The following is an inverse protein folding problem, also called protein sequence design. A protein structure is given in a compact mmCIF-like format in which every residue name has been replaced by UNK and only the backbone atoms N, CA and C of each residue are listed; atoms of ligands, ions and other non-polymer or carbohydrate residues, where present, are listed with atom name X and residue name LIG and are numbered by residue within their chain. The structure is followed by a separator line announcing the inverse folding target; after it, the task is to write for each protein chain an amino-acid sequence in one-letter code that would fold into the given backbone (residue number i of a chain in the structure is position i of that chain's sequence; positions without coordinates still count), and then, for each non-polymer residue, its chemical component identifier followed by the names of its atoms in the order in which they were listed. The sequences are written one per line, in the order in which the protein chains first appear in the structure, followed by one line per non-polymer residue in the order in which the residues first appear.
data_IF_622634007556
#
_entry.id   IF_622634007556
#
_cell.length_a   1.000
_cell.length_b   1.000
_cell.length_c   1.000
_cell.angle_alpha   90.00
_cell.angle_beta   90.00
_cell.angle_gamma   90.00
#
_symmetry.space_group_name_H-M   'P 1'
#
loop_
_entity.id
_entity.type
_entity.pdbx_description
1 polymer ?
#
# COMPACT_ATOMS: atom_id res chain seq x y z
N UNK A 1 -12.30 -18.83 5.78
CA UNK A 1 -12.48 -17.21 6.29
C UNK A 1 -13.45 -17.04 5.45
N UNK A 2 -14.47 -15.73 5.95
CA UNK A 2 -15.51 -15.64 5.33
C UNK A 2 -16.08 -14.23 4.30
N UNK A 3 -16.78 -14.11 3.53
CA UNK A 3 -16.97 -12.84 3.10
C UNK A 3 -17.25 -11.82 3.79
N UNK A 4 -17.51 -11.68 4.66
CA UNK A 4 -17.70 -10.04 5.52
C UNK A 4 -15.85 -9.74 5.56
N UNK A 5 -14.70 -10.66 5.72
CA UNK A 5 -13.66 -10.12 5.59
C UNK A 5 -12.80 -9.55 4.55
N UNK A 6 -13.49 -10.11 3.60
CA UNK A 6 -13.19 -9.56 2.53
C UNK A 6 -13.71 -8.31 1.89
N UNK A 7 -15.44 -8.16 2.31
CA UNK A 7 -15.90 -6.88 2.06
C UNK A 7 -15.55 -5.41 3.30
N UNK A 8 -14.94 -6.27 4.30
CA UNK A 8 -14.57 -5.36 5.36
C UNK A 8 -13.27 -4.45 4.20
N UNK A 9 -11.47 -5.70 4.26
CA UNK A 9 -10.64 -4.85 3.17
C UNK A 9 -11.11 -4.37 2.17
N UNK A 10 -12.03 -4.67 1.66
CA UNK A 10 -12.83 -3.80 0.20
C UNK A 10 -13.02 -2.55 0.67
N UNK A 11 -13.74 -2.11 2.18
CA UNK A 11 -13.78 -0.58 2.58
C UNK A 11 -12.78 -0.39 3.08
N UNK A 12 -11.60 -0.96 3.81
CA UNK A 12 -10.31 -0.09 3.97
C UNK A 12 -9.56 0.51 2.59
N UNK A 13 -9.88 -0.50 1.56
CA UNK A 13 -9.10 -0.23 0.24
C UNK A 13 -9.73 0.93 0.28
N UNK A 14 -11.30 1.30 -0.36
CA UNK A 14 -11.65 2.13 -0.72
C UNK A 14 -11.26 3.70 0.11
N UNK A 15 -11.19 3.50 1.56
CA UNK A 15 -10.90 4.68 2.34
C UNK A 15 -9.54 4.80 2.14
N UNK A 16 -8.51 3.96 1.85
CA UNK A 16 -7.20 4.67 1.56
C UNK A 16 -7.41 5.65 0.22
N UNK A 17 -7.88 4.82 -0.61
CA UNK A 17 -7.71 5.81 -1.91
C UNK A 17 -8.14 7.21 -1.77
N UNK A 18 -9.74 7.52 -0.65
CA UNK A 18 -10.11 8.66 -0.32
C UNK A 18 -9.27 9.51 0.03
N UNK A 19 -8.35 9.09 0.81
CA UNK A 19 -7.56 9.49 2.00
C UNK A 19 -6.02 10.32 0.82
N UNK A 20 -5.81 9.59 0.40
CA UNK A 20 -4.63 9.22 -0.93
C UNK A 20 -5.55 10.81 -1.70
N UNK A 21 -6.62 10.39 -1.92
CA UNK A 21 -7.10 11.90 -2.59
C UNK A 21 -6.90 12.93 -2.19
N UNK A 22 -7.37 12.93 -0.93
CA UNK A 22 -7.35 14.11 0.07
C UNK A 22 -6.18 14.91 0.34
N UNK A 23 -4.95 14.07 0.67
CA UNK A 23 -3.92 14.12 0.65
C UNK A 23 -3.27 14.89 -0.35
N UNK A 24 -3.19 14.58 -1.73
CA UNK A 24 -2.78 15.67 -2.99
C UNK A 24 -3.45 16.85 -2.79
N UNK A 25 -4.64 16.72 -2.59
CA UNK A 25 -4.87 18.60 -2.49
C UNK A 25 -4.62 19.03 -0.93
N UNK A 26 -4.29 18.57 -0.05
CA UNK A 26 -3.66 18.88 1.09
C UNK A 26 -2.46 18.95 1.34
N UNK A 27 -1.23 18.26 1.00
CA UNK A 27 0.07 18.33 0.49
C UNK A 27 0.90 19.61 -0.41
N UNK A 28 -0.47 18.98 -1.39
CA UNK A 28 0.14 19.80 -2.88
C UNK A 28 1.12 18.84 -3.39
N UNK A 29 1.31 17.64 -3.37
CA UNK A 29 2.11 16.84 -3.79
C UNK A 29 1.63 14.94 -3.65
N UNK A 30 2.76 14.67 -4.83
CA UNK A 30 3.07 12.93 -5.36
C UNK A 30 3.03 12.54 -3.88
N UNK A 31 1.77 11.89 -2.85
CA UNK A 31 1.55 11.30 -2.03
C UNK A 31 1.71 9.44 -2.27
N UNK A 32 1.10 9.25 -3.25
CA UNK A 32 1.11 7.96 -3.96
C UNK A 32 2.39 7.27 -4.36
N UNK A 33 3.04 6.16 -3.20
CA UNK A 33 4.01 5.51 -3.51
C UNK A 33 5.45 6.89 -3.59
N UNK A 34 5.09 8.28 -2.82
CA UNK A 34 5.95 8.89 -2.53
C UNK A 34 7.03 9.21 -3.41
N UNK A 35 6.75 9.51 -4.94
CA UNK A 35 7.44 9.61 -5.90
C UNK A 35 8.53 10.40 -5.72
N UNK A 36 9.07 10.28 -6.46
CA UNK A 36 10.79 11.77 -6.69
C UNK A 36 10.23 12.81 -7.06
N UNK A 37 11.06 13.65 -6.12
CA UNK A 37 10.63 15.14 -6.54
C UNK A 37 10.58 15.52 -8.36
N UNK A 38 9.78 16.60 -7.93
CA UNK A 38 9.23 16.76 -9.89
C UNK A 38 10.68 17.68 -9.98
N UNK A 39 10.85 17.27 -11.40
CA UNK A 39 12.03 18.19 -12.39
C UNK A 39 12.00 19.84 -12.59
N UNK A 40 12.79 20.15 -11.66
CA UNK A 40 13.04 22.21 -11.46
C UNK A 40 12.81 22.37 -12.33
N UNK A 41 11.90 23.44 -12.96
CA UNK A 41 11.81 24.17 -13.92
C UNK A 41 10.50 23.50 -15.20
N UNK A 42 10.02 22.42 -14.61
CA UNK A 42 9.24 21.20 -15.80
C UNK A 42 7.98 22.22 -15.36
N UNK A 43 6.73 22.44 -16.51
CA UNK A 43 6.00 22.97 -15.99
C UNK A 43 4.41 21.71 -15.44
N UNK A 44 3.46 21.74 -14.50
CA UNK A 44 1.95 21.01 -14.49
C UNK A 44 2.13 20.18 -13.59
N UNK A 45 3.67 20.39 -12.43
CA UNK A 45 3.11 19.79 -11.65
C UNK A 45 2.24 19.47 -10.84
N UNK A 46 1.73 20.86 -10.20
CA UNK A 46 0.31 21.21 -9.47
C UNK A 46 -1.13 20.40 -10.35
N UNK A 47 -1.07 20.77 -11.47
CA UNK A 47 -2.21 20.33 -12.69
C UNK A 47 -2.03 18.77 -12.74
N UNK A 48 -1.05 18.03 -12.36
CA UNK A 48 -0.91 16.65 -12.22
C UNK A 48 -1.21 16.22 -10.76
N UNK A 49 -1.08 16.64 -9.64
CA UNK A 49 -1.18 16.37 -8.08
C UNK A 49 -2.48 16.45 -8.06
N UNK A 50 -3.03 17.36 -8.67
CA UNK A 50 -5.21 17.59 -8.47
C UNK A 50 -5.78 16.59 -9.29
N UNK A 51 -5.20 16.35 -10.49
CA UNK A 51 -5.64 14.96 -11.73
C UNK A 51 -5.38 14.05 -10.76
N UNK A 52 -3.84 13.93 -10.48
CA UNK A 52 -3.90 11.93 -9.53
C UNK A 52 -5.00 11.90 -8.55
N UNK A 53 -5.06 12.91 -7.25
CA UNK A 53 -5.82 13.08 -6.66
C UNK A 53 -7.47 13.29 -6.64
N UNK A 54 -7.77 13.90 -7.98
CA UNK A 54 -9.41 13.44 -8.36
C UNK A 54 -9.43 11.32 -8.65
N UNK A 55 -8.42 11.50 -9.65
CA UNK A 55 -8.47 10.02 -9.37
C UNK A 55 -8.22 9.40 -8.65
N UNK A 56 -7.69 9.07 -7.09
CA UNK A 56 -7.66 8.76 -6.49
C UNK A 56 -8.50 8.69 -5.96
N UNK A 57 -9.67 9.78 -4.92
CA UNK A 57 -11.11 10.18 -5.08
C UNK A 57 -11.92 9.38 -5.54
N UNK A 58 -12.09 9.22 -6.80
CA UNK A 58 -12.80 8.63 -7.82
C UNK A 58 -12.59 7.13 -7.63
N UNK A 59 -11.70 6.54 -6.97
CA UNK A 59 -11.22 5.27 -7.07
C UNK A 59 -11.80 5.12 -6.18
N UNK A 60 -11.44 5.53 -4.66
CA UNK A 60 -12.12 5.25 -3.28
C UNK A 60 -13.84 5.05 -3.44
N UNK A 61 -14.14 5.67 -4.40
CA UNK A 61 -16.14 6.27 -4.64
C UNK A 61 -16.21 4.87 -5.26
N UNK A 62 -15.54 4.91 -6.88
CA UNK A 62 -15.87 3.30 -8.14
C UNK A 62 -15.96 1.88 -6.60
N UNK A 63 -14.84 1.67 -6.13
CA UNK A 63 -14.53 0.63 -4.70
C UNK A 63 -15.80 0.48 -4.26
N UNK A 64 -16.20 1.42 -3.46
CA UNK A 64 -17.78 1.55 -2.21
C UNK A 64 -18.55 1.39 -3.49
N UNK A 65 -19.01 2.05 -4.09
CA UNK A 65 -20.07 1.51 -4.99
C UNK A 65 -20.16 0.43 -5.99
N UNK A 66 -18.78 -0.08 -5.99
CA UNK A 66 -18.73 -1.85 -6.93
C UNK A 66 -18.91 -1.44 -8.12
N UNK A 67 -19.21 0.31 -8.58
CA UNK A 67 -19.03 0.78 -10.20
C UNK A 67 -17.90 1.05 -10.80
N UNK A 68 -17.76 1.67 -12.06
CA UNK A 68 -17.10 2.56 -12.88
C UNK A 68 -15.40 1.79 -12.54
N UNK A 69 -15.41 0.41 -12.81
CA UNK A 69 -14.10 -0.39 -12.52
C UNK A 69 -13.13 0.50 -13.37
N UNK A 70 -13.56 1.15 -14.56
CA UNK A 70 -12.23 1.77 -15.50
C UNK A 70 -11.03 2.93 -14.62
N UNK A 71 -11.98 3.76 -13.57
CA UNK A 71 -11.53 4.38 -12.80
C UNK A 71 -10.10 3.58 -11.91
N UNK A 72 -10.62 2.41 -11.61
CA UNK A 72 -9.84 2.15 -10.87
C UNK A 72 -8.41 1.83 -11.36
N UNK A 73 -8.90 1.18 -13.12
CA UNK A 73 -7.95 0.48 -13.67
C UNK A 73 -6.99 1.66 -14.57
N UNK A 74 -7.90 2.61 -14.64
CA UNK A 74 -6.90 4.05 -14.95
C UNK A 74 -5.56 4.70 -14.05
N UNK A 75 -6.17 5.36 -12.53
CA UNK A 75 -5.49 4.85 -11.33
C UNK A 75 -4.31 3.90 -11.56
N UNK A 76 -4.65 2.84 -11.18
CA UNK A 76 -3.53 2.03 -11.17
C UNK A 76 -2.57 1.62 -12.24
N UNK A 77 -2.94 2.14 -13.55
CA UNK A 77 -2.10 1.90 -14.81
C UNK A 77 -1.48 3.03 -14.71
N UNK A 78 -1.99 4.60 -14.32
CA UNK A 78 -0.96 5.98 -14.07
C UNK A 78 0.14 5.76 -13.17
N UNK A 79 -0.08 5.02 -11.74
CA UNK A 79 1.14 5.28 -10.90
C UNK A 79 1.63 3.70 -11.03
N UNK A 80 1.46 3.33 -11.73
CA UNK A 80 2.41 1.55 -11.92
C UNK A 80 3.39 2.40 -13.38
N UNK A 81 2.83 3.24 -13.94
CA UNK A 81 3.28 4.01 -15.19
C UNK A 81 4.39 4.74 -14.63
N UNK A 82 4.43 5.42 -13.43
CA UNK A 82 4.96 6.56 -12.36
C UNK A 82 6.18 5.60 -11.95
N UNK A 83 5.56 4.74 -10.92
CA UNK A 83 6.57 3.58 -10.54
C UNK A 83 7.84 3.39 -11.76
N UNK A 84 7.31 2.74 -13.04
CA UNK A 84 8.17 2.57 -14.01
C UNK A 84 9.22 3.07 -14.14
N UNK A 85 8.72 4.67 -14.48
CA UNK A 85 9.51 5.66 -15.03
C UNK A 85 10.49 6.38 -13.95
N UNK A 86 10.02 6.16 -12.77
CA UNK A 86 10.81 7.01 -11.63
C UNK A 86 11.41 6.19 -10.74
N UNK A 87 10.38 5.66 -9.99
CA UNK A 87 10.94 4.80 -8.74
C UNK A 87 12.44 3.66 -9.12
N UNK A 88 11.52 3.03 -10.45
CA UNK A 88 12.37 1.80 -10.57
C UNK A 88 13.88 2.31 -11.64
N UNK A 89 13.58 2.82 -11.77
CA UNK A 89 15.11 4.12 -12.43
C UNK A 89 15.45 4.51 -11.69
N UNK A 90 15.48 5.52 -10.55
CA UNK A 90 16.16 5.95 -9.56
C UNK A 90 16.90 4.52 -8.82
N UNK A 91 15.61 3.72 -8.28
CA UNK A 91 15.90 2.28 -7.54
C UNK A 91 17.79 2.01 -7.97
N UNK A 92 17.31 1.70 -9.32
CA UNK A 92 18.88 1.08 -10.42
C UNK A 92 19.83 1.79 -10.40
N UNK A 93 19.54 2.93 -10.40
CA UNK A 93 20.40 3.66 -10.92
C UNK A 93 21.74 4.22 -9.29
N UNK A 94 20.96 3.77 -8.41
CA UNK A 94 21.69 4.25 -7.16
C UNK A 94 21.92 2.69 -6.26
N UNK A 95 21.12 1.89 -6.15
CA UNK A 95 20.84 0.67 -5.52
C UNK A 95 20.97 0.36 -4.12
N UNK A 96 20.00 1.52 -3.91
CA UNK A 96 19.57 1.94 -2.32
C UNK A 96 18.38 1.26 -1.78
N UNK A 97 18.69 0.26 -0.68
CA UNK A 97 17.84 -0.78 0.49
C UNK A 97 17.56 -0.07 1.08
N UNK A 98 17.50 1.26 0.78
CA UNK A 98 16.08 2.10 2.10
C UNK A 98 14.98 2.66 1.89
N UNK A 99 15.49 4.34 2.01
CA UNK A 99 13.80 4.60 1.47
C UNK A 99 13.53 4.69 -0.14
N UNK A 100 14.53 4.42 -1.08
CA UNK A 100 13.89 4.06 -2.69
C UNK A 100 13.37 3.20 -2.79
N UNK A 101 13.64 1.53 -2.35
CA UNK A 101 13.29 0.76 -2.21
C UNK A 101 11.99 0.55 -1.80
N UNK A 102 11.79 1.30 -1.00
CA UNK A 102 10.52 1.05 0.06
C UNK A 102 9.36 2.28 -0.79
N UNK A 103 9.48 3.06 -1.13
CA UNK A 103 9.19 3.96 -1.68
C UNK A 103 8.37 2.95 -3.52
N UNK A 104 9.27 2.51 -3.84
CA UNK A 104 9.43 1.91 -5.03
C UNK A 104 7.69 0.87 -4.96
N UNK A 105 8.27 0.09 -3.95
CA UNK A 105 7.03 -1.18 -3.45
C UNK A 105 5.83 -0.42 -2.58
N UNK A 106 5.99 0.62 -2.30
CA UNK A 106 4.93 1.54 -1.89
C UNK A 106 3.80 1.61 -3.47
N UNK A 107 4.96 2.28 -4.26
CA UNK A 107 4.36 2.69 -5.46
C UNK A 107 3.56 1.76 -6.33
N UNK A 108 4.59 0.27 -6.71
CA UNK A 108 3.72 -0.64 -7.05
C UNK A 108 2.61 -1.65 -6.85
N UNK A 109 2.54 -1.68 -5.23
CA UNK A 109 1.25 -1.91 -4.39
C UNK A 109 0.15 -0.98 -4.40
N UNK A 110 0.34 0.24 -4.31
CA UNK A 110 -0.97 0.75 -4.36
C UNK A 110 -1.53 0.97 -5.53
N UNK A 111 -0.32 1.30 -7.02
CA UNK A 111 -0.73 0.86 -8.43
C UNK A 111 -1.57 -0.65 -8.64
N UNK A 112 -0.99 -1.41 -8.05
CA UNK A 112 -1.66 -2.62 -8.40
C UNK A 112 -2.91 -3.12 -7.45
N UNK A 113 -3.10 -2.34 -6.41
CA UNK A 113 -4.47 -2.69 -5.48
C UNK A 113 -5.40 -1.79 -6.40
N UNK A 114 -5.30 -0.47 -7.33
CA UNK A 114 -6.38 -0.18 -7.48
C UNK A 114 -6.68 -1.04 -9.17
N UNK A 115 -5.58 -1.66 -10.05
CA UNK A 115 -5.81 -2.61 -10.84
C UNK A 115 -6.81 -3.42 -10.41
N UNK A 116 -6.05 -4.47 -9.51
CA UNK A 116 -6.91 -5.61 -8.93
C UNK A 116 -8.35 -5.23 -8.24
N UNK A 117 -8.32 -4.28 -7.68
CA UNK A 117 -10.20 -3.53 -6.95
C UNK A 117 -11.01 -3.27 -8.77
N UNK A 118 -10.37 -3.11 -10.24
CA UNK A 118 -11.24 -3.06 -11.13
C UNK A 118 -11.61 -4.17 -11.10
N UNK A 119 -10.84 -5.24 -11.41
CA UNK A 119 -11.26 -6.91 -11.73
C UNK A 119 -12.59 -7.29 -10.87
N UNK A 120 -12.54 -6.83 -9.35
CA UNK A 120 -13.02 -7.19 -8.57
C UNK A 120 -14.97 -6.51 -8.97
N UNK A 121 -14.58 -5.30 -9.44
CA UNK A 121 -15.96 -4.60 -10.06
C UNK A 121 -17.03 -5.64 -11.34
N UNK A 122 -16.01 -5.61 -12.36
CA UNK A 122 -16.00 -6.31 -13.74
C UNK A 122 -16.24 -7.32 -14.05
N UNK A 123 -15.73 -8.06 -12.79
CA UNK A 123 -15.41 -9.52 -13.06
C UNK A 123 -14.16 -9.92 -13.75
N UNK A 124 -12.95 -10.82 -13.04
CA UNK A 124 -12.17 -10.80 -13.27
C UNK A 124 -12.03 -12.33 -14.57
N UNK A 125 -11.72 -11.31 -15.91
CA UNK A 125 -11.27 -12.50 -16.75
C UNK A 125 -9.65 -11.65 -17.55
N UNK A 126 -9.14 -12.66 -18.38
CA UNK A 126 -8.39 -12.20 -19.36
C UNK A 126 -7.07 -11.40 -18.61
N UNK A 127 -6.80 -9.87 -18.97
CA UNK A 127 -6.20 -9.29 -18.45
C UNK A 127 -6.68 -8.68 -16.73
N UNK A 128 -8.27 -8.35 -16.64
CA UNK A 128 -8.48 -8.22 -15.32
C UNK A 128 -8.22 -9.42 -14.40
N UNK A 129 -7.95 -10.54 -14.76
CA UNK A 129 -7.90 -11.73 -14.22
C UNK A 129 -6.16 -11.61 -13.58
N UNK A 130 -5.49 -11.03 -14.06
CA UNK A 130 -4.11 -10.79 -14.09
C UNK A 130 -3.68 -10.20 -13.18
N UNK A 131 -4.35 -8.81 -13.01
CA UNK A 131 -3.99 -7.64 -12.43
C UNK A 131 -4.07 -8.42 -10.63
N UNK A 132 -4.76 -9.21 -10.06
CA UNK A 132 -5.11 -9.41 -9.08
C UNK A 132 -3.58 -10.66 -8.84
N UNK A 133 -3.30 -11.57 -9.71
CA UNK A 133 -2.07 -11.67 -9.50
C UNK A 133 -0.85 -11.49 -9.52
N UNK A 134 -1.13 -10.46 -10.47
CA UNK A 134 0.52 -9.30 -10.01
C UNK A 134 0.27 -8.75 -8.62
N UNK A 135 -0.86 -8.14 -8.37
CA UNK A 135 -0.89 -7.64 -6.80
C UNK A 135 -0.03 -8.38 -5.68
N UNK A 136 -0.78 -9.72 -6.01
CA UNK A 136 -0.42 -10.75 -4.77
C UNK A 136 0.96 -10.75 -5.19
N UNK A 137 2.10 -10.63 -6.03
CA UNK A 137 3.14 -10.74 -5.87
C UNK A 137 3.98 -8.79 -5.70
N UNK A 138 3.11 -7.44 -6.05
CA UNK A 138 3.76 -6.58 -5.91
C UNK A 138 3.46 -6.55 -3.83
N UNK A 139 2.36 -6.66 -3.37
CA UNK A 139 2.15 -7.14 -1.88
C UNK A 139 3.42 -8.36 -1.42
N UNK A 140 3.51 -9.01 -1.77
CA UNK A 140 4.30 -10.70 -1.19
C UNK A 140 5.43 -9.76 -1.26
N UNK A 141 5.99 -9.37 -2.60
CA UNK A 141 7.62 -8.60 -2.25
C UNK A 141 7.46 -7.34 -1.17
N UNK A 142 6.60 -6.89 -1.39
CA UNK A 142 6.94 -5.53 -0.19
C UNK A 142 6.99 -6.07 0.78
N UNK A 143 6.56 -7.05 1.39
CA UNK A 143 6.00 -7.32 2.79
C UNK A 143 7.29 -7.63 3.35
N UNK A 144 8.21 -9.15 2.11
CA UNK A 144 9.26 -9.00 2.41
C UNK A 144 10.45 -8.29 2.83
N UNK A 145 10.67 -7.51 1.82
CA UNK A 145 11.33 -6.45 1.86
C UNK A 145 11.41 -5.30 2.83
N UNK A 146 10.08 -5.67 3.38
CA UNK A 146 9.80 -4.58 4.45
C UNK A 146 10.30 -5.03 5.86
N UNK A 147 10.29 -6.45 5.64
CA UNK A 147 10.13 -7.43 6.91
C UNK A 147 12.08 -7.34 7.24
N UNK A 148 12.74 -7.89 5.86
CA UNK A 148 14.04 -7.42 5.98
C UNK A 148 14.56 -5.97 6.21
N UNK A 149 13.84 -5.12 6.23
CA UNK A 149 14.06 -3.70 6.81
C UNK A 149 13.96 -3.86 8.01
N UNK A 150 12.85 -4.23 8.90
CA UNK A 150 12.64 -4.39 10.38
C UNK A 150 13.98 -4.72 10.71
N UNK A 151 15.05 -5.46 10.11
CA UNK A 151 16.42 -5.64 10.56
C UNK A 151 17.08 -5.21 10.44
N UNK A 152 17.49 -4.29 9.62
CA UNK A 152 18.64 -3.94 9.29
C UNK A 152 18.28 -2.58 9.86
N UNK A 153 16.89 -2.07 10.13
CA UNK A 153 16.96 -1.11 10.44
C UNK A 153 16.21 -0.70 11.69
N UNK A 154 16.55 -1.74 12.70
CA UNK A 154 15.75 -1.81 13.74
C UNK A 154 15.73 -0.93 14.90
N UNK A 155 16.71 -0.24 14.93
CA UNK A 155 17.11 0.51 15.47
C UNK A 155 15.99 1.69 15.67
N UNK A 156 15.74 2.06 14.17
CA UNK A 156 14.90 3.67 13.68
C UNK A 156 13.43 2.43 13.81
N UNK A 157 12.80 1.11 13.51
CA UNK A 157 11.72 0.71 13.80
C UNK A 157 11.50 0.34 15.21
N UNK A 158 11.99 0.48 16.12
CA UNK A 158 11.82 0.25 17.81
C UNK A 158 11.30 1.52 18.14
N UNK A 159 11.45 2.94 17.71
CA UNK A 159 10.93 3.81 18.14
C UNK A 159 9.63 4.30 17.45
N UNK A 160 9.11 3.07 16.45
CA UNK A 160 7.89 3.39 15.83
C UNK A 160 6.90 2.39 16.80
N UNK A 161 7.11 1.67 17.52
CA UNK A 161 6.49 1.75 18.66
C UNK A 161 6.07 2.42 19.74
N UNK A 162 5.46 2.41 20.57
CA UNK A 162 4.85 3.47 21.28
C UNK A 162 5.56 3.13 22.66
N UNK A 163 6.28 4.19 23.43
CA UNK A 163 7.06 4.00 24.24
C UNK A 163 6.09 3.08 25.58
N UNK A 164 4.85 3.20 25.58
CA UNK A 164 3.83 2.40 26.76
C UNK A 164 4.43 0.68 26.19
N UNK A 165 4.36 0.69 25.36
CA UNK A 165 4.63 -0.70 24.82
C UNK A 165 6.19 -1.55 25.46
N UNK A 166 6.39 -2.73 26.24
CA UNK A 166 7.51 -2.83 27.12
C UNK A 166 7.82 -3.67 25.55
N UNK A 167 8.93 -4.00 25.63
CA UNK A 167 10.38 -4.84 24.52
C UNK A 167 9.96 -4.40 22.90
N UNK A 168 10.11 -3.18 22.94
CA UNK A 168 9.86 -2.54 21.83
C UNK A 168 10.75 -3.44 20.41
N UNK A 169 12.35 -3.64 20.70
CA UNK A 169 12.94 -4.21 19.94
C UNK A 169 12.84 -5.65 19.95
N UNK A 170 12.21 -6.11 21.13
CA UNK A 170 10.82 -7.45 20.40
C UNK A 170 9.91 -7.54 18.97
N UNK A 171 9.29 -6.23 19.56
CA UNK A 171 8.28 -6.16 18.47
C UNK A 171 8.56 -5.78 17.14
N UNK A 172 9.71 -4.98 16.91
CA UNK A 172 10.12 -4.47 15.96
C UNK A 172 10.73 -5.93 15.07
N UNK A 173 11.37 -7.19 15.99
CA UNK A 173 12.01 -8.27 15.03
C UNK A 173 10.77 -9.04 14.74
N UNK A 174 10.05 -9.14 15.66
CA UNK A 174 8.76 -9.99 15.63
C UNK A 174 7.74 -9.27 14.47
N UNK A 175 7.42 -8.64 14.07
CA UNK A 175 6.69 -7.87 12.81
C UNK A 175 7.66 -8.02 11.32
N UNK A 176 9.20 -7.96 11.84
CA UNK A 176 10.17 -8.13 10.29
C UNK A 176 9.72 -9.81 10.07
N UNK A 177 9.64 -10.67 11.69
CA UNK A 177 9.60 -12.27 10.88
C UNK A 177 8.25 -12.34 10.37
N UNK A 178 6.97 -11.59 10.99
CA UNK A 178 5.68 -12.23 10.43
C UNK A 178 5.80 -11.36 8.71
N UNK A 179 6.28 -10.42 8.56
CA UNK A 179 6.37 -9.67 7.12
C UNK A 179 7.38 -10.13 6.14
N UNK A 180 7.64 -11.25 6.50
CA UNK A 180 8.76 -12.28 5.64
C UNK A 180 8.09 -13.48 5.43
N UNK A 181 7.28 -13.53 6.54
CA UNK A 181 6.41 -14.92 6.15
C UNK A 181 4.90 -14.55 6.03
N UNK A 182 4.79 -13.37 5.86
CA UNK A 182 3.75 -13.08 4.93
C UNK A 182 4.18 -13.01 3.48
N UNK A 183 4.63 -12.34 3.19
CA UNK A 183 5.62 -12.00 1.82
C UNK A 183 5.95 -13.23 1.18
N UNK A 184 6.31 -14.22 1.69
CA UNK A 184 6.48 -15.51 1.51
C UNK A 184 5.78 -16.36 1.40
N UNK A 185 4.50 -16.67 1.85
CA UNK A 185 3.33 -16.85 1.81
C UNK A 185 2.49 -16.66 0.58
N UNK A 186 2.47 -14.97 0.68
CA UNK A 186 1.88 -14.50 -1.18
C UNK A 186 2.46 -14.82 -2.43
N UNK A 187 3.95 -14.99 -2.22
CA UNK A 187 4.53 -15.17 -3.36
C UNK A 187 3.97 -16.82 -4.11
N UNK A 188 4.54 -17.39 -3.05
CA UNK A 188 4.69 -19.54 -2.85
C UNK A 188 3.22 -19.65 -3.64
N UNK A 189 2.25 -19.13 -2.87
CA UNK A 189 0.81 -19.54 -2.73
C UNK A 189 0.57 -20.45 -1.75
N UNK A 190 1.95 -20.86 -0.98
CA UNK A 190 1.80 -22.13 0.15
C UNK A 190 1.03 -21.15 1.34
N UNK A 191 -0.05 -21.50 1.77
CA UNK A 191 -1.14 -21.10 3.02
C UNK A 191 -1.16 -20.02 2.93
N UNK A 192 -1.66 -19.67 1.30
CA UNK A 192 -1.18 -17.63 0.96
C UNK A 192 -2.92 -17.38 1.66
N UNK A 193 -3.93 -17.94 1.44
CA UNK A 193 -5.19 -17.62 2.56
C UNK A 193 -4.81 -16.78 3.99
N UNK A 194 -3.77 -17.55 4.68
CA UNK A 194 -3.17 -17.37 5.98
C UNK A 194 -2.65 -16.68 6.27
N UNK A 195 -1.43 -16.54 5.22
CA UNK A 195 -0.55 -15.37 5.50
C UNK A 195 -0.88 -14.20 5.15
N UNK A 196 -2.10 -13.92 4.18
CA UNK A 196 -2.94 -12.47 3.72
C UNK A 196 -3.68 -12.16 5.07
N UNK A 197 -4.45 -13.50 6.04
CA UNK A 197 -5.19 -13.30 7.06
C UNK A 197 -3.83 -12.43 7.72
N UNK A 198 -3.30 -13.09 8.17
CA UNK A 198 -2.35 -12.78 9.47
C UNK A 198 -1.50 -11.56 9.28
N UNK A 199 -1.14 -11.34 8.11
CA UNK A 199 -0.33 -9.97 7.79
C UNK A 199 -1.61 -9.12 7.97
N UNK A 200 -2.62 -9.26 7.48
CA UNK A 200 -3.62 -8.01 7.27
C UNK A 200 -3.95 -7.63 8.68
N UNK A 201 -4.35 -8.62 9.54
CA UNK A 201 -5.03 -8.08 11.07
C UNK A 201 -3.51 -7.40 11.55
N UNK A 202 -3.12 -8.37 11.36
CA UNK A 202 -1.63 -7.48 12.40
C UNK A 202 -0.45 -6.01 11.63
N UNK A 203 -0.82 -5.32 10.43
CA UNK A 203 -1.01 -4.33 9.73
C UNK A 203 -1.99 -3.42 10.43
N UNK A 204 -2.96 -3.74 10.22
CA UNK A 204 -4.40 -3.09 10.67
C UNK A 204 -4.11 -2.80 12.13
N UNK A 205 -3.82 -3.83 13.21
CA UNK A 205 -3.38 -3.56 14.47
C UNK A 205 -2.56 -2.36 14.89
N UNK A 206 -1.26 -2.46 13.84
CA UNK A 206 -0.48 -1.19 13.62
C UNK A 206 -0.74 -0.16 13.37
N UNK A 207 -1.60 -0.18 12.14
CA UNK A 207 -2.34 1.12 11.94
C UNK A 207 -2.41 2.20 13.35
N UNK A 208 -3.81 0.94 13.75
CA UNK A 208 -4.32 1.81 15.53
C UNK A 208 -3.64 2.07 16.39
N UNK A 209 -2.43 0.82 16.93
CA UNK A 209 -1.63 1.16 17.81
C UNK A 209 -0.45 2.38 17.54
N UNK A 210 -0.10 2.47 16.45
CA UNK A 210 1.05 3.11 15.62
C UNK A 210 0.72 4.21 15.21
N UNK A 211 0.36 4.11 13.85
CA UNK A 211 0.16 4.96 12.66
C UNK A 211 -0.56 6.11 12.67
N UNK A 212 -2.10 5.51 13.67
CA UNK A 212 -3.04 6.40 13.87
C UNK A 212 -2.58 7.73 14.95
N UNK A 213 -1.72 7.22 15.65
CA UNK A 213 -1.71 7.99 17.06
C UNK A 213 -0.31 8.80 17.08
N UNK A 214 0.81 8.17 15.94
CA UNK A 214 1.84 9.49 15.41
C UNK A 214 1.53 10.32 14.35
N UNK A 215 0.56 9.79 13.29
CA UNK A 215 -0.04 11.34 12.55
C UNK A 215 -0.34 12.30 13.44
N UNK A 216 -1.52 12.00 14.28
CA UNK A 216 -1.77 13.05 15.87
C UNK A 216 -0.72 13.59 16.30
N UNK A 217 0.39 12.91 16.62
CA UNK A 217 1.04 13.27 17.44
C UNK A 217 2.35 14.12 16.78
N UNK A 218 2.71 13.91 15.37
CA UNK A 218 3.48 15.12 14.30
C UNK A 218 3.27 15.76 13.76
N UNK A 219 1.69 15.57 12.98
CA UNK A 219 0.70 16.50 12.35
C UNK A 219 1.86 16.68 10.91
N UNK A 220 1.92 15.42 9.98
CA UNK A 220 2.56 16.27 8.79
C UNK A 220 2.69 14.98 7.61
N UNK A 221 2.66 15.57 6.47
CA UNK A 221 2.72 14.66 5.65
C UNK A 221 2.63 13.24 5.44
N UNK A 222 4.42 12.34 5.89
CA UNK A 222 4.45 11.69 6.01
C UNK A 222 3.92 10.63 6.83
N UNK A 223 3.49 10.99 7.95
CA UNK A 223 2.79 10.11 9.16
C UNK A 223 1.32 10.29 8.71
N UNK A 224 0.76 10.96 8.22
CA UNK A 224 -0.73 10.59 7.46
C UNK A 224 -1.00 9.75 6.45
N UNK A 225 0.45 9.83 5.59
CA UNK A 225 0.47 9.16 3.67
C UNK A 225 0.61 7.38 5.06
N UNK A 226 1.37 7.65 6.14
CA UNK A 226 1.36 6.10 6.38
C UNK A 226 -0.14 5.84 7.08
N UNK A 227 -0.59 6.47 7.52
CA UNK A 227 -1.87 6.08 7.81
C UNK A 227 -2.47 5.71 6.70
N UNK A 228 -2.64 6.19 5.59
CA UNK A 228 -3.13 5.54 4.13
C UNK A 228 -2.69 4.24 3.52
N UNK A 229 -1.43 4.48 3.55
CA UNK A 229 -0.81 3.52 2.81
C UNK A 229 -1.24 2.09 4.23
N UNK A 230 -0.98 1.65 5.55
CA UNK A 230 -1.12 0.76 5.95
C UNK A 230 -2.51 0.33 5.98
N UNK A 231 -3.23 1.55 5.76
CA UNK A 231 -4.40 1.18 6.02
C UNK A 231 -5.45 0.73 4.35
N UNK A 232 -4.62 0.82 2.83
CA UNK A 232 -4.68 -0.11 1.94
C UNK A 232 -3.61 -1.52 2.41
N UNK A 233 -2.33 -1.28 2.35
CA UNK A 233 -1.75 -2.77 2.72
C UNK A 233 -2.54 -3.70 3.57
N UNK A 234 -3.47 -3.23 4.79
CA UNK A 234 -4.14 -4.04 5.73
C UNK A 234 -5.39 -4.61 4.53
N UNK A 235 -5.50 -3.28 4.02
CA UNK A 235 -7.21 -3.73 3.64
C UNK A 235 -6.86 -4.70 2.24
N UNK A 236 -6.31 -4.61 1.42
CA UNK A 236 -5.81 -5.83 0.27
C UNK A 236 -5.31 -7.02 0.55
N UNK A 237 -4.77 -7.21 1.84
CA UNK A 237 -4.49 -8.58 2.22
C UNK A 237 -5.59 -9.10 2.74
N UNK A 238 -6.77 -8.72 3.36
CA UNK A 238 -7.74 -8.88 4.00
C UNK A 238 -8.72 -9.05 2.81
N UNK A 239 -8.69 -8.50 1.51
CA UNK A 239 -9.51 -8.68 0.31
C UNK A 239 -8.87 -10.18 -0.46
N UNK A 240 -7.50 -10.74 -0.17
CA UNK A 240 -6.69 -11.36 -0.59
C UNK A 240 -7.07 -12.69 -0.11
N UNK A 241 -7.36 -12.61 1.69
CA UNK A 241 -7.72 -13.74 2.58
C UNK A 241 -9.08 -14.59 2.02
N UNK A 242 -9.64 -14.30 1.29
CA UNK A 242 -10.80 -15.09 0.75
C UNK A 242 -10.57 -15.92 -0.13
N UNK A 243 -10.75 -17.19 -0.26
CA UNK A 243 -10.77 -18.33 -1.41
C UNK A 243 -12.40 -17.75 -2.20
N UNK A 244 -12.48 -17.38 -3.17
CA UNK A 244 -14.12 -17.98 -3.96
C UNK A 244 -14.02 -19.32 -4.02
N UNK A 245 -14.90 -20.13 -3.65
CA UNK A 245 -15.13 -21.35 -4.29
C UNK A 245 -16.29 -21.45 -5.45
#
# INVERSE_FOLDING_TARGET
MNKITSSFGTILVALAFIAFGIEHFVFKSFVTGRAPAWPSGTPGECVLVYALGILALATGICIILRKGWLIPFITGAVILLWAALRNIYILLAHFDYGVILTSTNKALTIGGCALAMAATIKSPSGLLGLTITIERYFLGIFLFTAGVQHFIFAEFVKYLVPGWIPGQLFWAYFAGVALIAGGLGLITGIKMHLAATLSGWMVFAWLLLLHIPRAFQFNNANEWTAVAEATLVSGMLLVLSWKRS
#
